data_IF_433451317845
#
_entry.id   IF_433451317845
#
_cell.length_a   1.000
_cell.length_b   1.000
_cell.length_c   1.000
_cell.angle_alpha   90.00
_cell.angle_beta   90.00
_cell.angle_gamma   90.00
#
_symmetry.space_group_name_H-M   'P 1'
#
loop_
_entity.id
_entity.type
_entity.pdbx_description
1 polymer ?
#
# COMPACT_ATOMS: atom_id res chain seq x y z
N UNK A 1 -16.34 28.03 -30.94
CA UNK A 1 -15.10 27.90 -30.35
C UNK A 1 -15.86 26.83 -28.73
N UNK A 2 -16.98 27.62 -28.51
CA UNK A 2 -18.11 27.18 -26.98
C UNK A 2 -17.89 25.94 -27.50
N UNK A 3 -17.92 24.90 -28.64
CA UNK A 3 -18.10 23.64 -28.20
C UNK A 3 -16.68 22.78 -27.99
N UNK A 4 -15.49 23.35 -28.49
CA UNK A 4 -14.32 23.16 -28.22
C UNK A 4 -13.69 23.14 -26.76
N UNK A 5 -14.57 24.59 -26.28
CA UNK A 5 -13.67 24.59 -24.75
C UNK A 5 -14.58 23.38 -23.78
N UNK A 6 -16.44 23.30 -24.43
CA UNK A 6 -16.95 21.84 -23.98
C UNK A 6 -16.20 20.64 -23.72
N UNK A 7 -15.66 20.35 -24.73
CA UNK A 7 -14.73 19.01 -25.16
C UNK A 7 -13.80 19.33 -24.37
N UNK A 8 -13.35 20.32 -24.21
CA UNK A 8 -11.78 20.56 -23.50
C UNK A 8 -12.45 20.05 -21.88
N UNK A 9 -13.37 20.60 -21.64
CA UNK A 9 -13.49 20.68 -19.79
C UNK A 9 -14.10 18.99 -20.12
N UNK A 10 -14.84 18.57 -20.43
CA UNK A 10 -14.90 17.22 -20.59
C UNK A 10 -13.99 16.14 -20.86
N UNK A 11 -13.14 15.97 -21.20
CA UNK A 11 -11.94 15.82 -21.15
C UNK A 11 -11.14 15.81 -20.18
N UNK A 12 -11.11 17.18 -19.77
CA UNK A 12 -10.42 17.29 -18.58
C UNK A 12 -10.80 16.55 -17.23
N UNK A 13 -12.05 16.30 -17.16
CA UNK A 13 -13.04 15.89 -16.27
C UNK A 13 -12.79 14.27 -15.66
N UNK A 14 -12.87 13.60 -17.61
CA UNK A 14 -12.26 12.45 -17.33
C UNK A 14 -11.27 11.72 -17.16
N UNK A 15 -10.03 12.48 -17.47
CA UNK A 15 -8.85 12.68 -17.00
C UNK A 15 -8.46 12.61 -15.32
N UNK A 16 -9.43 13.57 -14.75
CA UNK A 16 -9.25 13.97 -13.49
C UNK A 16 -10.11 12.09 -12.70
N UNK A 17 -11.17 12.20 -13.23
CA UNK A 17 -11.71 10.65 -12.26
C UNK A 17 -10.65 9.42 -13.28
N UNK A 18 -9.99 9.81 -13.85
CA UNK A 18 -9.17 8.23 -14.60
C UNK A 18 -8.10 8.34 -12.97
N UNK A 19 -7.47 9.22 -12.94
CA UNK A 19 -6.33 9.93 -11.75
C UNK A 19 -7.10 9.58 -10.67
N UNK A 20 -7.95 9.83 -10.29
CA UNK A 20 -8.66 9.34 -9.04
C UNK A 20 -8.80 7.84 -8.73
N UNK A 21 -9.00 6.82 -9.52
CA UNK A 21 -9.07 5.42 -9.80
C UNK A 21 -7.80 4.73 -10.23
N UNK A 22 -7.46 5.34 -10.48
CA UNK A 22 -5.09 4.74 -10.63
C UNK A 22 -5.00 5.22 -9.07
N UNK A 23 -4.78 6.38 -8.53
CA UNK A 23 -4.79 6.19 -7.18
C UNK A 23 -5.25 5.56 -5.58
N UNK A 24 -6.95 5.31 -6.12
CA UNK A 24 -7.19 4.41 -5.39
C UNK A 24 -6.72 3.01 -5.66
N UNK A 25 -6.73 2.37 -6.42
CA UNK A 25 -6.10 1.42 -6.85
C UNK A 25 -4.77 1.42 -6.52
N UNK A 26 -3.48 2.10 -6.73
CA UNK A 26 -2.57 2.34 -5.84
C UNK A 26 -2.47 2.02 -4.39
N UNK A 27 -3.33 2.54 -3.74
CA UNK A 27 -3.65 2.83 -2.06
C UNK A 27 -4.16 1.31 -1.74
N UNK A 28 -5.33 1.02 -3.03
CA UNK A 28 -5.24 -0.42 -2.30
C UNK A 28 -4.20 -1.84 -2.45
N UNK A 29 -3.51 -1.75 -3.23
CA UNK A 29 -2.41 -2.45 -3.53
C UNK A 29 -1.47 -2.67 -2.21
N UNK A 30 -1.34 -0.80 -2.20
CA UNK A 30 0.12 -0.66 -0.92
C UNK A 30 -0.73 -1.48 0.55
N UNK A 31 -1.97 -1.31 0.30
CA UNK A 31 -2.42 -1.68 2.13
C UNK A 31 -2.65 -3.17 1.73
N UNK A 32 -2.40 -3.61 0.78
CA UNK A 32 -2.48 -5.39 0.55
C UNK A 32 -0.64 -5.80 0.74
N UNK A 33 0.28 -5.08 0.58
CA UNK A 33 1.56 -5.39 0.39
C UNK A 33 1.86 -5.35 2.28
N UNK A 34 1.13 -3.91 2.36
CA UNK A 34 1.21 -3.61 4.18
C UNK A 34 1.00 -4.67 5.14
N UNK A 35 0.27 -5.07 4.53
CA UNK A 35 -0.96 -6.44 5.29
C UNK A 35 -0.05 -7.59 5.18
N UNK A 36 0.60 -8.03 4.08
CA UNK A 36 1.01 -9.72 3.74
C UNK A 36 2.75 -9.30 4.06
N UNK A 37 3.32 -8.61 3.90
CA UNK A 37 4.67 -8.01 4.66
C UNK A 37 4.61 -8.74 5.98
N UNK A 38 4.32 -8.08 6.93
CA UNK A 38 4.10 -8.89 8.41
C UNK A 38 4.06 -10.46 8.67
N UNK A 39 2.62 -10.38 8.02
CA UNK A 39 2.42 -11.96 7.90
C UNK A 39 3.15 -12.73 7.38
N UNK A 40 4.16 -12.78 5.98
CA UNK A 40 5.19 -12.98 5.77
C UNK A 40 6.50 -13.21 6.84
N UNK A 41 7.03 -12.18 7.21
CA UNK A 41 7.46 -12.19 8.45
C UNK A 41 7.31 -13.40 9.73
N UNK A 42 6.15 -13.03 10.00
CA UNK A 42 5.52 -13.77 11.19
C UNK A 42 5.70 -15.32 10.54
N UNK A 43 5.29 -15.39 9.34
CA UNK A 43 5.87 -17.18 8.84
C UNK A 43 6.86 -17.52 9.09
N UNK A 44 7.79 -16.51 8.57
CA UNK A 44 9.57 -16.80 8.77
C UNK A 44 9.70 -17.35 10.24
N UNK A 45 9.42 -16.23 11.32
CA UNK A 45 9.41 -16.37 12.27
C UNK A 45 9.25 -17.80 12.93
N UNK A 46 7.87 -18.38 12.24
CA UNK A 46 7.11 -19.47 12.82
C UNK A 46 8.39 -20.58 11.98
N UNK A 47 8.50 -20.62 11.02
CA UNK A 47 9.27 -21.64 10.36
C UNK A 47 10.61 -21.89 10.96
N UNK A 48 11.17 -20.71 11.81
CA UNK A 48 12.69 -20.62 12.24
C UNK A 48 12.49 -21.41 13.34
N UNK A 49 11.38 -20.92 14.21
CA UNK A 49 11.18 -21.67 15.83
C UNK A 49 10.96 -23.23 15.47
N UNK A 50 10.16 -23.44 14.28
CA UNK A 50 9.74 -24.95 13.87
C UNK A 50 11.11 -25.88 14.11
N UNK A 51 11.82 -24.94 13.13
CA UNK A 51 13.07 -25.89 12.44
C UNK A 51 14.03 -25.90 14.02
N UNK A 52 14.44 -24.87 14.59
CA UNK A 52 15.05 -25.16 16.46
C UNK A 52 14.24 -25.86 16.78
N UNK A 53 12.88 -25.96 16.92
CA UNK A 53 12.74 -27.22 17.84
C UNK A 53 12.63 -28.55 17.14
N UNK A 54 12.56 -28.91 16.03
CA UNK A 54 12.71 -29.86 15.06
C UNK A 54 14.43 -30.11 15.54
N UNK A 55 15.20 -29.62 15.02
CA UNK A 55 16.87 -29.76 15.69
C UNK A 55 16.74 -30.19 16.86
N UNK A 56 16.16 -29.54 17.85
CA UNK A 56 16.15 -30.14 19.35
C UNK A 56 15.84 -31.21 19.64
N UNK A 57 14.13 -31.76 19.13
CA UNK A 57 13.84 -33.12 19.03
C UNK A 57 15.01 -34.10 18.66
N UNK A 58 15.09 -33.88 17.33
CA UNK A 58 16.60 -34.76 16.33
C UNK A 58 17.31 -34.81 17.47
N UNK A 59 18.12 -34.03 17.98
CA UNK A 59 19.68 -34.50 19.09
C UNK A 59 18.73 -35.10 20.08
N UNK A 60 17.53 -34.93 20.90
CA UNK A 60 16.77 -35.52 21.79
C UNK A 60 16.45 -37.02 21.50
N UNK A 61 16.07 -37.50 20.93
CA UNK A 61 16.35 -38.63 19.93
C UNK A 61 17.16 -39.11 19.55
N UNK A 62 17.88 -38.59 19.04
CA UNK A 62 19.14 -39.52 18.99
C UNK A 62 20.15 -39.81 20.28
N UNK A 63 19.87 -39.28 21.60
CA UNK A 63 20.15 -39.43 22.65
C UNK A 63 19.58 -40.84 23.39
N UNK A 64 18.25 -40.63 22.97
CA UNK A 64 17.26 -41.62 23.24
C UNK A 64 17.42 -42.92 22.76
N UNK A 65 17.17 -43.07 21.34
CA UNK A 65 16.98 -44.41 20.20
C UNK A 65 18.75 -45.20 20.31
N UNK A 66 19.47 -44.20 20.44
CA UNK A 66 20.55 -44.98 20.48
C UNK A 66 21.81 -45.48 21.20
N UNK A 67 21.89 -47.10 21.39
CA UNK A 67 23.27 -47.01 22.66
C UNK A 67 23.90 -45.83 23.15
N UNK A 68 23.87 -45.87 24.40
CA UNK A 68 24.60 -44.84 25.18
C UNK A 68 26.22 -44.17 24.12
N UNK A 69 26.65 -43.27 22.78
CA UNK A 69 27.40 -43.31 22.43
C UNK A 69 28.83 -43.23 23.00
N UNK A 70 29.56 -43.17 23.13
CA UNK A 70 30.75 -43.44 23.26
C UNK A 70 31.36 -41.67 23.53
N UNK A 71 31.79 -41.31 24.66
CA UNK A 71 31.83 -39.87 25.18
C UNK A 71 32.62 -39.24 24.11
N UNK A 72 33.31 -39.56 22.98
CA UNK A 72 33.53 -39.10 21.56
C UNK A 72 32.68 -38.31 20.60
N UNK A 73 31.77 -39.65 20.34
CA UNK A 73 30.61 -39.48 19.24
C UNK A 73 29.40 -38.75 20.29
N UNK A 74 28.99 -38.36 21.46
CA UNK A 74 28.40 -37.27 21.65
C UNK A 74 29.06 -35.84 21.84
N UNK A 75 30.41 -35.01 21.95
CA UNK A 75 31.26 -34.32 21.54
C UNK A 75 30.98 -33.98 20.22
N UNK A 76 31.14 -34.99 19.18
CA UNK A 76 30.83 -34.93 17.98
C UNK A 76 29.53 -34.59 17.02
N UNK A 77 28.72 -34.91 18.11
CA UNK A 77 27.25 -34.31 17.77
C UNK A 77 26.74 -32.84 18.27
N UNK A 78 27.43 -32.35 19.50
CA UNK A 78 27.89 -31.18 20.26
C UNK A 78 28.37 -30.36 19.40
N UNK A 79 29.39 -30.68 18.95
CA UNK A 79 29.99 -30.01 17.70
C UNK A 79 29.78 -29.61 16.30
N UNK A 80 28.72 -30.52 16.16
CA UNK A 80 28.10 -30.30 14.99
C UNK A 80 26.72 -29.53 14.90
N UNK A 81 26.13 -29.31 16.55
CA UNK A 81 24.82 -28.65 16.56
C UNK A 81 25.10 -27.84 17.05
N UNK A 82 25.74 -27.50 17.65
CA UNK A 82 26.30 -25.86 18.72
C UNK A 82 26.51 -24.63 17.42
N UNK A 83 27.56 -24.96 16.59
CA UNK A 83 27.32 -24.09 15.08
C UNK A 83 25.79 -23.38 15.14
N UNK A 84 25.01 -24.77 14.85
CA UNK A 84 23.79 -24.29 14.04
C UNK A 84 22.82 -23.54 15.13
N UNK A 85 23.11 -24.25 16.23
CA UNK A 85 22.30 -23.50 17.48
C UNK A 85 23.08 -21.61 17.89
N UNK A 86 24.25 -21.65 17.71
CA UNK A 86 25.06 -20.23 17.69
C UNK A 86 24.80 -19.37 16.58
N UNK A 87 24.08 -19.90 15.34
CA UNK A 87 23.72 -19.08 14.01
C UNK A 87 21.87 -19.17 14.46
N UNK A 88 21.10 -19.89 14.48
CA UNK A 88 19.78 -19.51 14.66
C UNK A 88 19.62 -18.82 15.73
N UNK A 89 19.68 -19.06 17.10
CA UNK A 89 19.30 -17.91 17.87
C UNK A 89 19.58 -16.75 17.63
N UNK A 90 20.75 -15.99 17.12
CA UNK A 90 20.83 -14.58 17.27
C UNK A 90 19.96 -14.04 16.32
N UNK A 91 19.58 -14.98 15.11
CA UNK A 91 18.90 -14.82 13.96
C UNK A 91 17.30 -14.25 14.42
N UNK A 92 16.65 -15.44 15.26
CA UNK A 92 15.84 -15.29 15.79
C UNK A 92 15.34 -14.21 16.92
N UNK A 93 16.25 -14.03 17.77
CA UNK A 93 16.19 -12.22 18.48
C UNK A 93 16.65 -11.38 17.48
N UNK A 94 17.28 -10.86 16.21
CA UNK A 94 17.18 -10.04 15.65
C UNK A 94 15.58 -10.02 14.83
N UNK A 95 15.24 -11.03 14.36
CA UNK A 95 13.89 -11.15 14.11
C UNK A 95 13.07 -10.46 14.88
N UNK A 96 12.87 -10.81 16.06
CA UNK A 96 11.87 -10.40 17.16
C UNK A 96 12.07 -9.35 17.22
N UNK A 97 13.07 -8.73 17.57
CA UNK A 97 13.42 -6.65 18.03
C UNK A 97 13.03 -6.35 16.31
N UNK A 98 13.38 -6.90 15.23
CA UNK A 98 13.16 -5.79 13.91
C UNK A 98 11.77 -5.82 13.17
N UNK A 99 11.24 -7.05 13.41
CA UNK A 99 9.45 -6.99 13.59
C UNK A 99 8.85 -5.93 13.92
N UNK A 100 9.12 -5.38 15.38
CA UNK A 100 8.03 -4.20 15.45
C UNK A 100 8.89 -2.90 15.26
N UNK A 101 10.05 -2.82 15.28
CA UNK A 101 10.42 -1.57 14.70
C UNK A 101 9.75 -1.32 13.08
N UNK A 102 10.06 -2.81 12.33
CA UNK A 102 9.48 -2.34 10.86
C UNK A 102 8.04 -2.14 10.91
N UNK A 103 7.34 -2.63 11.83
CA UNK A 103 5.65 -2.98 12.05
C UNK A 103 5.79 -0.86 12.17
N UNK A 104 6.28 -0.78 13.06
CA UNK A 104 6.10 1.26 13.22
C UNK A 104 6.49 2.17 12.04
N UNK A 105 7.98 2.00 11.37
CA UNK A 105 7.88 1.90 9.98
C UNK A 105 7.06 2.29 8.97
N UNK A 106 6.16 0.93 8.94
CA UNK A 106 5.28 0.46 8.05
C UNK A 106 4.01 1.56 8.32
N UNK A 107 3.87 1.39 9.78
CA UNK A 107 2.47 2.35 10.13
C UNK A 107 2.79 3.60 9.53
N UNK A 108 4.16 4.40 10.40
CA UNK A 108 4.47 5.96 9.83
C UNK A 108 4.29 5.65 8.48
N UNK A 109 4.85 5.46 7.39
CA UNK A 109 5.26 5.14 6.20
C UNK A 109 3.60 5.51 5.94
N UNK A 110 2.45 4.63 6.25
CA UNK A 110 1.10 4.26 5.51
C UNK A 110 0.20 5.65 6.04
N UNK A 111 0.69 6.53 7.43
CA UNK A 111 0.21 7.54 7.69
C UNK A 111 0.76 8.65 7.07
N UNK A 112 1.99 8.75 6.27
CA UNK A 112 2.45 9.85 5.13
C UNK A 112 1.39 9.73 4.21
N UNK A 113 1.53 8.37 3.78
CA UNK A 113 1.07 8.43 2.68
C UNK A 113 -0.72 9.03 2.60
N UNK A 114 -1.03 8.33 3.98
CA UNK A 114 -2.58 8.76 3.88
C UNK A 114 -2.53 10.27 4.14
N UNK A 115 -1.67 10.93 4.14
CA UNK A 115 -2.22 12.41 4.62
C UNK A 115 -1.63 13.08 3.42
N UNK A 116 -0.47 12.72 2.36
CA UNK A 116 0.22 12.54 0.69
C UNK A 116 -1.33 12.69 0.43
N UNK A 117 -2.22 11.31 0.36
CA UNK A 117 -3.07 11.42 -0.66
C UNK A 117 -4.28 12.17 -0.17
N UNK A 118 -4.64 12.57 0.69
CA UNK A 118 -6.00 13.61 1.65
C UNK A 118 -5.38 14.78 1.15
N UNK A 119 -4.06 15.54 0.99
CA UNK A 119 -3.69 16.57 0.27
C UNK A 119 -3.71 16.59 -1.18
N UNK A 120 -3.55 15.24 -1.97
CA UNK A 120 -3.91 14.85 -3.52
C UNK A 120 -5.52 15.70 -3.50
N UNK A 121 -6.25 14.30 -2.81
CA UNK A 121 -7.75 14.17 -2.92
C UNK A 121 -8.14 15.80 -2.78
N UNK A 122 -7.95 16.35 -1.96
CA UNK A 122 -8.28 18.15 -1.78
C UNK A 122 -7.99 18.97 -2.51
N UNK A 123 -6.73 18.87 -3.40
CA UNK A 123 -6.57 19.36 -4.78
C UNK A 123 -7.47 19.39 -5.82
N UNK A 124 -7.71 17.86 -6.06
CA UNK A 124 -8.19 17.01 -6.89
C UNK A 124 -9.88 17.85 -6.70
N UNK A 125 -10.76 17.92 -5.29
CA UNK A 125 -11.47 18.24 -4.84
C UNK A 125 -11.51 20.13 -5.34
N UNK A 126 -10.84 20.42 -5.40
CA UNK A 126 -10.70 22.31 -5.37
C UNK A 126 -10.61 21.98 -7.10
N UNK A 127 -9.61 21.32 -7.72
CA UNK A 127 -10.08 21.46 -8.99
C UNK A 127 -11.69 21.14 -10.08
N UNK A 128 -12.11 20.21 -9.29
CA UNK A 128 -13.45 20.02 -9.62
C UNK A 128 -14.20 21.15 -9.08
N UNK A 129 -14.12 21.63 -8.14
CA UNK A 129 -14.85 22.63 -7.71
C UNK A 129 -15.06 23.70 -8.55
N UNK A 130 -13.38 24.36 -9.11
CA UNK A 130 -12.93 25.35 -9.77
C UNK A 130 -13.87 24.94 -11.46
N UNK A 131 -13.54 23.76 -11.67
CA UNK A 131 -14.00 23.50 -13.08
C UNK A 131 -15.71 23.62 -13.26
N UNK A 132 -15.81 23.26 -12.10
CA UNK A 132 -17.74 22.74 -11.92
C UNK A 132 -18.12 24.81 -12.11
N UNK A 133 -17.83 25.42 -11.26
CA UNK A 133 -17.55 26.86 -11.70
C UNK A 133 -17.71 27.64 -12.85
N UNK A 134 -16.69 27.30 -13.73
CA UNK A 134 -16.08 27.63 -14.89
C UNK A 134 -17.03 27.51 -15.94
N UNK A 135 -18.09 25.67 -15.27
CA UNK A 135 -19.21 25.54 -16.51
C UNK A 135 -19.91 26.15 -16.22
N UNK A 136 -20.36 26.57 -14.84
CA UNK A 136 -21.55 27.16 -14.36
C UNK A 136 -21.43 28.68 -14.98
N UNK A 137 -20.39 29.16 -15.22
CA UNK A 137 -19.81 30.54 -15.87
C UNK A 137 -19.87 30.45 -17.23
N UNK A 138 -19.96 29.65 -18.20
CA UNK A 138 -20.03 28.82 -19.56
C UNK A 138 -21.75 28.78 -19.83
N UNK A 139 -22.25 28.11 -19.14
CA UNK A 139 -23.70 28.06 -19.04
C UNK A 139 -24.21 29.66 -18.98
N UNK A 140 -24.01 30.46 -18.13
CA UNK A 140 -24.56 31.84 -18.18
C UNK A 140 -24.56 32.62 -19.17
N UNK A 141 -23.26 32.08 -19.39
CA UNK A 141 -22.83 33.54 -20.84
C UNK A 141 -23.45 33.09 -22.17
N UNK A 142 -23.95 31.53 -22.29
CA UNK A 142 -24.76 30.82 -23.23
C UNK A 142 -25.96 31.26 -23.23
N UNK A 143 -26.85 31.14 -21.71
CA UNK A 143 -28.33 32.09 -21.55
C UNK A 143 -27.90 33.27 -22.34
N UNK A 144 -27.53 34.30 -21.60
CA UNK A 144 -27.11 36.13 -21.89
C UNK A 144 -27.09 35.93 -23.19
N UNK A 145 -26.53 35.13 -24.07
CA UNK A 145 -25.96 35.53 -25.80
C UNK A 145 -27.65 34.92 -26.34
N UNK A 146 -27.80 33.65 -25.84
CA UNK A 146 -29.26 33.23 -26.32
C UNK A 146 -30.64 34.54 -26.19
N UNK A 147 -30.66 34.59 -25.00
CA UNK A 147 -31.49 35.79 -24.66
C UNK A 147 -31.30 37.47 -25.23
N UNK A 148 -30.37 38.07 -25.48
CA UNK A 148 -30.25 39.01 -26.14
C UNK A 148 -30.66 38.53 -27.70
N UNK A 149 -30.12 37.60 -28.55
CA UNK A 149 -30.45 36.85 -29.95
C UNK A 149 -32.43 37.16 -29.86
N UNK A 150 -32.76 36.57 -29.35
CA UNK A 150 -34.14 36.29 -28.64
C UNK A 150 -35.03 37.94 -28.83
N UNK A 151 -34.24 39.01 -28.16
CA UNK A 151 -34.60 40.06 -28.11
C UNK A 151 -34.73 41.13 -29.19
N UNK A 152 -33.45 40.73 -29.62
CA UNK A 152 -33.38 41.34 -31.18
C UNK A 152 -34.15 40.92 -32.28
N UNK A 153 -34.62 39.65 -32.43
CA UNK A 153 -35.22 39.07 -33.11
C UNK A 153 -36.76 39.63 -33.12
N UNK A 154 -37.28 39.88 -32.33
CA UNK A 154 -38.15 39.99 -32.02
C UNK A 154 -38.52 41.34 -31.92
N UNK A 155 -37.59 42.70 -31.59
CA UNK A 155 -37.90 43.69 -32.20
C UNK A 155 -37.80 43.86 -33.75
N UNK A 156 -37.35 43.16 -34.37
CA UNK A 156 -37.09 43.09 -36.13
C UNK A 156 -38.43 42.50 -36.90
N UNK A 157 -39.07 41.57 -35.82
CA UNK A 157 -40.36 41.67 -36.48
C UNK A 157 -41.35 42.07 -36.37
N UNK A 158 -41.71 43.11 -35.88
CA UNK A 158 -42.56 44.19 -35.80
C UNK A 158 -42.26 45.36 -37.03
#
# INVERSE_FOLDING_TARGET
>A
MLLLLLLLLLLLLLLLLLLLLLLLLLLLLLLLLLLLLPLLLLLLLLLLLLLLLLLLLLVLLLLVLLPPPPPPRLLLLLLLLLPLLLLLLPLLLLLILLLPLLLLLLLLLLLLLLLLLLLLLLLLLLLLLLQLLLLLLLLLLLLLLLHHHHHHHHHHSQ
#
